data_IF_883229972090
#
_entry.id   IF_883229972090
#
_cell.length_a   1.000
_cell.length_b   1.000
_cell.length_c   1.000
_cell.angle_alpha   90.00
_cell.angle_beta   90.00
_cell.angle_gamma   90.00
#
_symmetry.space_group_name_H-M   'P 1'
#
loop_
_entity.id
_entity.type
_entity.pdbx_description
1 polymer ?
#
# COMPACT_ATOMS: atom_id res chain seq x y z
N UNK A 1 -31.24 -23.24 -2.91
CA UNK A 1 -29.63 -22.86 -2.64
C UNK A 1 -29.55 -22.60 -1.34
N UNK A 2 -28.11 -22.94 -0.86
CA UNK A 2 -27.74 -23.20 0.57
C UNK A 2 -26.89 -22.04 0.23
N UNK A 3 -27.26 -21.30 2.08
CA UNK A 3 -25.59 -20.32 2.46
C UNK A 3 -24.29 -20.48 1.95
N UNK A 4 -23.99 -21.84 1.69
CA UNK A 4 -22.94 -22.08 1.60
C UNK A 4 -22.52 -21.92 0.32
N UNK A 5 -23.63 -22.11 -0.76
CA UNK A 5 -23.46 -21.83 -2.65
C UNK A 5 -23.25 -19.97 -2.57
N UNK A 6 -24.39 -19.77 -1.95
CA UNK A 6 -24.69 -18.10 -2.24
C UNK A 6 -23.25 -17.48 -1.14
N UNK A 7 -22.27 -17.92 -1.14
CA UNK A 7 -21.46 -17.03 -0.43
C UNK A 7 -20.25 -17.40 -1.21
N UNK A 8 -19.68 -19.17 -1.57
CA UNK A 8 -19.06 -19.27 -2.66
C UNK A 8 -19.16 -18.12 -3.81
N UNK A 9 -20.79 -18.06 -4.38
CA UNK A 9 -20.96 -16.97 -5.21
C UNK A 9 -20.72 -15.81 -4.88
N UNK A 10 -20.64 -14.87 -3.61
CA UNK A 10 -20.41 -13.82 -3.28
C UNK A 10 -18.81 -13.96 -3.09
N UNK A 11 -17.88 -14.56 -2.66
CA UNK A 11 -16.31 -14.48 -3.15
C UNK A 11 -15.98 -14.77 -4.19
N UNK A 12 -16.57 -15.48 -5.37
CA UNK A 12 -16.23 -15.71 -6.42
C UNK A 12 -16.46 -14.29 -7.24
N UNK A 13 -17.24 -13.08 -6.92
CA UNK A 13 -16.82 -12.01 -7.67
C UNK A 13 -15.36 -11.32 -7.15
N UNK A 14 -15.04 -11.39 -8.50
CA UNK A 14 -13.31 -11.21 -8.55
C UNK A 14 -13.18 -9.72 -7.68
N UNK A 15 -13.66 -8.68 -7.85
CA UNK A 15 -13.70 -7.20 -6.85
C UNK A 15 -13.70 -7.47 -5.60
N UNK A 16 -14.21 -8.95 -4.60
CA UNK A 16 -14.54 -8.90 -3.29
C UNK A 16 -12.92 -9.08 -3.38
N UNK A 17 -12.37 -10.75 -3.70
CA UNK A 17 -11.21 -11.62 -3.59
C UNK A 17 -10.09 -10.55 -3.42
N UNK A 18 -9.87 -9.68 -4.29
CA UNK A 18 -8.84 -8.90 -4.88
C UNK A 18 -8.85 -7.73 -3.73
N UNK A 19 -9.84 -7.57 -3.63
CA UNK A 19 -9.81 -6.10 -2.54
C UNK A 19 -9.64 -6.51 -0.92
N UNK A 20 -10.08 -8.13 -0.92
CA UNK A 20 -10.08 -9.19 0.27
C UNK A 20 -8.34 -9.02 1.03
N UNK A 21 -7.22 -9.31 -0.15
CA UNK A 21 -6.18 -9.65 -0.02
C UNK A 21 -5.25 -8.58 -0.07
N UNK A 22 -6.26 -7.53 -0.55
CA UNK A 22 -5.16 -6.00 -0.62
C UNK A 22 -5.34 -5.94 0.98
N UNK A 23 -6.13 -5.38 1.33
CA UNK A 23 -6.82 -5.26 2.69
C UNK A 23 -5.77 -5.88 4.05
N UNK A 24 -6.14 -7.80 3.35
CA UNK A 24 -5.02 -8.28 4.82
C UNK A 24 -3.22 -8.02 4.46
N UNK A 25 -2.64 -7.78 3.42
CA UNK A 25 -1.87 -7.82 3.42
C UNK A 25 -1.61 -6.38 3.46
N UNK A 26 -1.95 -5.54 3.11
CA UNK A 26 -2.03 -3.94 3.31
C UNK A 26 -1.37 -3.59 5.45
N UNK A 27 -2.82 -4.96 5.86
CA UNK A 27 -2.56 -4.65 7.59
C UNK A 27 -1.84 -5.28 8.08
N UNK A 28 -0.91 -6.50 6.80
CA UNK A 28 -0.08 -7.08 7.91
C UNK A 28 1.29 -6.42 7.55
N UNK A 29 1.66 -5.56 6.32
CA UNK A 29 2.67 -4.92 6.00
C UNK A 29 2.97 -3.73 6.56
N UNK A 30 1.38 -3.09 7.51
CA UNK A 30 2.05 -2.25 8.09
C UNK A 30 2.50 -2.14 9.73
N UNK A 31 2.17 -3.59 10.31
CA UNK A 31 2.93 -4.28 11.36
C UNK A 31 4.43 -4.31 11.05
N UNK A 32 4.70 -4.77 9.98
CA UNK A 32 5.95 -5.13 9.78
C UNK A 32 6.54 -3.69 9.88
N UNK A 33 6.00 -2.24 9.32
CA UNK A 33 6.71 -1.24 9.05
C UNK A 33 6.94 -0.84 10.79
N UNK A 34 5.40 -0.93 11.32
CA UNK A 34 5.90 -0.43 12.81
C UNK A 34 6.80 -1.12 13.61
N UNK A 35 7.27 -2.28 13.63
CA UNK A 35 7.54 -2.87 14.68
C UNK A 35 9.42 -2.53 13.67
N UNK A 36 9.62 -2.58 12.75
CA UNK A 36 10.81 -2.40 12.20
C UNK A 36 11.55 -0.37 12.50
N UNK A 37 10.15 0.22 12.86
CA UNK A 37 10.41 1.72 13.31
C UNK A 37 10.52 1.71 14.95
N UNK A 38 9.44 0.87 15.66
CA UNK A 38 9.53 0.67 16.84
C UNK A 38 10.85 0.11 17.52
N UNK A 39 10.65 -1.11 16.97
CA UNK A 39 11.69 -2.09 17.76
C UNK A 39 13.25 -1.57 17.08
N UNK A 40 13.46 -1.11 16.11
CA UNK A 40 14.63 -1.17 15.29
C UNK A 40 15.33 0.24 15.09
N UNK A 41 14.39 0.86 14.77
CA UNK A 41 15.08 2.00 14.57
C UNK A 41 15.36 3.48 15.72
N UNK A 42 13.82 3.68 16.47
CA UNK A 42 13.56 4.27 17.89
C UNK A 42 14.80 3.53 18.72
N UNK A 43 15.22 2.64 18.98
CA UNK A 43 16.36 2.23 20.16
C UNK A 43 17.25 2.97 19.69
N UNK A 44 17.75 2.94 18.23
CA UNK A 44 19.24 3.21 17.57
C UNK A 44 19.01 4.67 17.66
N UNK A 45 18.48 5.31 17.38
CA UNK A 45 17.63 6.77 17.01
C UNK A 45 17.80 7.81 18.71
N UNK A 46 17.09 6.87 19.34
CA UNK A 46 17.77 7.40 20.98
C UNK A 46 18.91 6.87 21.39
N UNK A 47 20.00 6.27 21.12
CA UNK A 47 21.12 5.98 21.69
C UNK A 47 21.91 7.15 20.91
N UNK A 48 21.59 7.41 19.79
CA UNK A 48 22.45 8.86 18.89
C UNK A 48 22.22 9.89 19.69
N UNK A 49 20.48 10.77 19.65
CA UNK A 49 20.02 11.62 20.26
C UNK A 49 19.61 12.01 21.20
N UNK A 50 19.89 10.50 22.45
CA UNK A 50 19.56 10.95 23.61
C UNK A 50 18.02 10.49 23.57
N UNK A 51 17.78 10.09 24.65
CA UNK A 51 16.09 9.54 25.19
C UNK A 51 14.76 10.31 24.89
N UNK A 52 14.51 10.23 23.65
CA UNK A 52 13.68 10.93 22.78
C UNK A 52 12.07 10.91 23.18
N UNK A 53 12.08 11.05 24.25
CA UNK A 53 10.74 11.15 24.70
C UNK A 53 10.49 12.51 25.07
N UNK A 54 9.30 12.80 23.84
CA UNK A 54 8.60 14.12 24.11
C UNK A 54 7.76 14.09 25.12
N UNK A 55 6.83 12.80 25.58
CA UNK A 55 5.36 12.60 25.26
C UNK A 55 5.32 13.06 27.30
N UNK A 56 6.43 13.77 27.74
CA UNK A 56 6.43 14.47 29.08
C UNK A 56 5.79 15.64 28.85
N UNK A 57 6.31 16.45 27.87
CA UNK A 57 5.73 17.75 27.26
C UNK A 57 4.19 17.88 27.66
N UNK A 58 3.63 18.20 28.44
CA UNK A 58 2.05 18.81 28.42
C UNK A 58 1.76 20.38 28.83
N UNK A 59 0.93 20.76 27.87
CA UNK A 59 0.34 22.30 27.89
C UNK A 59 -1.11 22.15 28.56
N UNK A 60 -1.19 22.41 29.71
CA UNK A 60 -2.21 22.21 30.58
C UNK A 60 -2.42 21.03 30.55
N UNK A 61 -3.78 20.55 30.64
CA UNK A 61 -4.52 18.98 30.02
C UNK A 61 -4.15 18.26 29.20
N UNK A 62 -3.33 18.90 28.48
CA UNK A 62 -3.00 18.43 26.55
C UNK A 62 -1.84 18.44 26.35
N UNK A 63 -1.59 16.66 26.35
CA UNK A 63 -0.36 15.72 26.31
C UNK A 63 0.13 16.23 25.13
N UNK A 64 0.21 17.46 24.53
CA UNK A 64 1.25 17.93 23.37
C UNK A 64 2.33 16.74 22.90
N UNK A 65 3.30 16.80 23.95
CA UNK A 65 4.08 15.65 23.47
C UNK A 65 3.72 14.16 23.28
N UNK A 66 3.01 13.28 23.41
CA UNK A 66 2.42 12.55 22.35
C UNK A 66 2.17 12.77 21.12
N UNK A 67 0.90 13.94 20.89
CA UNK A 67 0.80 14.29 19.41
C UNK A 67 1.85 14.47 18.56
N UNK A 68 3.37 15.14 19.12
CA UNK A 68 4.48 15.30 18.45
C UNK A 68 5.29 13.72 18.04
N UNK A 69 5.31 13.11 19.35
CA UNK A 69 5.78 11.94 19.33
C UNK A 69 5.10 11.00 17.93
N UNK A 70 4.13 10.97 17.78
CA UNK A 70 2.83 10.47 16.93
C UNK A 70 3.11 11.02 15.38
N UNK A 71 3.46 12.66 15.31
CA UNK A 71 3.95 13.01 13.92
C UNK A 71 5.29 12.54 13.67
N UNK A 72 6.33 12.82 14.74
CA UNK A 72 7.63 12.22 14.60
C UNK A 72 7.56 10.79 13.99
N UNK A 73 6.92 9.89 14.43
CA UNK A 73 7.19 8.65 14.50
C UNK A 73 6.46 8.71 12.29
N UNK A 74 5.08 9.23 12.51
CA UNK A 74 5.09 9.10 11.25
C UNK A 74 6.03 9.21 10.13
N UNK A 75 6.36 10.57 10.31
CA UNK A 75 7.84 10.97 9.46
C UNK A 75 8.86 9.73 9.15
N UNK A 76 9.12 9.15 10.31
CA UNK A 76 9.96 8.41 10.19
C UNK A 76 9.50 7.02 9.53
N UNK A 77 8.34 6.57 9.72
CA UNK A 77 7.40 5.40 9.25
C UNK A 77 7.98 5.88 7.04
N UNK A 78 6.98 6.69 7.04
CA UNK A 78 6.99 7.47 6.05
C UNK A 78 8.35 7.48 4.93
N UNK A 79 9.38 7.61 5.55
CA UNK A 79 10.79 7.80 5.22
C UNK A 79 11.40 6.75 5.20
N UNK A 80 10.84 5.48 5.76
CA UNK A 80 11.43 4.31 5.79
C UNK A 80 10.58 3.20 4.62
N UNK A 81 9.47 3.62 4.55
CA UNK A 81 8.50 3.12 3.15
C UNK A 81 9.28 3.74 2.18
N UNK A 82 9.78 4.81 1.82
CA UNK A 82 10.39 5.22 1.28
C UNK A 82 11.50 5.23 0.29
N UNK A 83 12.93 4.60 1.89
CA UNK A 83 13.62 4.08 1.19
C UNK A 83 13.59 2.29 0.81
N UNK A 84 12.47 1.56 1.63
CA UNK A 84 12.08 -0.03 0.85
C UNK A 84 12.08 0.35 -1.07
N UNK A 85 10.87 1.33 -1.06
CA UNK A 85 10.44 1.71 -2.47
C UNK A 85 11.57 2.07 -2.86
N UNK A 86 12.22 2.60 -2.89
CA UNK A 86 13.61 3.55 -3.42
C UNK A 86 14.51 2.34 -3.55
N UNK A 87 14.65 1.73 -2.59
CA UNK A 87 15.81 0.68 -2.72
C UNK A 87 15.60 -0.78 -3.63
N UNK A 88 14.01 -1.23 -3.71
CA UNK A 88 13.22 -2.19 -4.61
C UNK A 88 13.28 -1.64 -5.90
N UNK A 89 13.10 -0.71 -6.04
CA UNK A 89 13.32 0.49 -7.68
C UNK A 89 14.24 0.64 -7.68
N UNK A 90 15.39 1.01 -7.08
CA UNK A 90 16.93 0.88 -7.80
C UNK A 90 17.67 -0.35 -8.13
N UNK A 91 17.43 -1.55 -7.42
CA UNK A 91 17.64 -2.87 -7.66
C UNK A 91 17.02 -2.93 -9.25
N UNK A 92 15.95 -2.66 -9.86
CA UNK A 92 15.47 -3.14 -10.71
C UNK A 92 15.49 -1.73 -11.65
N UNK A 93 17.11 -2.41 -12.72
CA UNK A 93 16.80 -1.30 -13.89
C UNK A 93 15.92 -1.34 -15.07
N UNK A 94 14.92 -2.19 -14.66
CA UNK A 94 13.76 -2.41 -15.80
C UNK A 94 12.44 -2.01 -15.06
N UNK A 95 11.58 -1.19 -15.29
CA UNK A 95 10.66 -0.92 -14.61
C UNK A 95 9.80 -2.44 -13.86
N UNK A 96 10.14 -2.67 -12.67
CA UNK A 96 9.62 -2.89 -11.75
C UNK A 96 8.69 -2.03 -11.28
N UNK A 97 7.11 -2.16 -11.66
CA UNK A 97 6.20 -1.66 -11.32
C UNK A 97 6.06 -2.28 -9.67
N UNK A 98 6.92 -1.45 -8.83
CA UNK A 98 5.99 -1.91 -7.26
C UNK A 98 4.68 -1.06 -7.17
N UNK A 99 4.17 -1.58 -8.04
CA UNK A 99 2.57 -1.05 -8.05
C UNK A 99 1.77 -1.28 -6.79
N UNK A 100 1.88 -0.42 -5.85
CA UNK A 100 1.03 -0.69 -4.78
C UNK A 100 -0.41 -0.94 -4.96
N UNK A 101 -0.24 -1.99 -5.71
CA UNK A 101 -1.72 -2.43 -6.50
C UNK A 101 -1.67 -1.67 -7.51
N UNK A 102 -0.83 -2.40 -8.78
CA UNK A 102 -0.94 -2.03 -10.38
C UNK A 102 -2.63 -1.73 -10.80
N UNK A 103 -3.00 -0.74 -10.95
CA UNK A 103 -3.55 -0.23 -11.77
C UNK A 103 -2.65 -0.15 -13.17
N UNK A 104 -2.31 -1.28 -13.48
CA UNK A 104 -2.21 -1.87 -14.88
C UNK A 104 -3.34 -1.83 -15.25
N UNK A 105 -3.63 -1.24 -16.16
CA UNK A 105 -5.01 -0.89 -17.29
C UNK A 105 -4.68 -2.46 -17.12
N UNK A 106 -5.83 -3.32 -16.68
CA UNK A 106 -5.86 -4.51 -16.91
C UNK A 106 -5.46 -4.75 -18.87
N UNK A 107 -4.72 -5.95 -18.80
CA UNK A 107 -4.63 -6.21 -20.07
C UNK A 107 -5.92 -6.37 -21.08
N UNK A 108 -5.42 -5.20 -22.27
CA UNK A 108 -7.29 -5.18 -22.83
C UNK A 108 -7.98 -6.03 -22.69
N UNK A 109 -9.61 -5.77 -22.29
CA UNK A 109 -10.20 -7.15 -22.11
C UNK A 109 -10.66 -7.55 -23.53
N UNK A 110 -11.51 -8.85 -23.50
CA UNK A 110 -11.83 -9.20 -25.23
C UNK A 110 -12.73 -8.42 -25.92
N UNK A 111 -13.61 -7.51 -24.90
CA UNK A 111 -14.58 -6.43 -25.49
C UNK A 111 -13.38 -5.13 -25.74
N UNK A 112 -12.64 -4.85 -25.12
CA UNK A 112 -11.52 -4.17 -25.46
C UNK A 112 -10.80 -4.33 -26.83
N UNK A 113 -10.31 -5.38 -26.97
CA UNK A 113 -9.59 -6.02 -28.18
C UNK A 113 -10.79 -5.88 -29.16
N UNK A 114 -11.44 -6.82 -29.04
CA UNK A 114 -12.77 -6.68 -30.11
C UNK A 114 -13.24 -5.05 -30.60
N UNK A 115 -13.11 -4.02 -29.58
CA UNK A 115 -13.48 -2.66 -30.08
C UNK A 115 -12.35 -1.92 -30.73
N UNK A 116 -11.06 -2.55 -30.42
CA UNK A 116 -9.69 -2.14 -31.13
C UNK A 116 -9.76 -2.57 -32.18
N UNK A 117 -10.50 -3.87 -32.73
CA UNK A 117 -10.79 -4.36 -33.95
C UNK A 117 -11.50 -3.37 -34.70
N UNK A 118 -12.82 -3.60 -33.98
CA UNK A 118 -14.34 -2.70 -34.91
C UNK A 118 -13.11 -1.21 -35.15
N UNK A 119 -12.39 -0.28 -34.64
CA UNK A 119 -12.26 0.67 -34.54
C UNK A 119 -11.13 0.82 -35.81
N UNK A 120 -10.55 -0.62 -36.10
CA UNK A 120 -9.30 -0.96 -37.05
C UNK A 120 -10.13 -0.86 -38.42
N UNK A 121 -11.23 -1.86 -38.32
CA UNK A 121 -11.92 -2.13 -39.42
C UNK A 121 -13.13 -0.95 -39.83
N UNK A 122 -13.43 -0.33 -38.89
CA UNK A 122 -14.14 1.57 -39.13
C UNK A 122 -13.02 1.89 -40.06
N UNK A 123 -12.19 2.44 -39.58
CA UNK A 123 -10.91 3.42 -40.00
C UNK A 123 -10.08 2.40 -41.63
N UNK A 124 -10.39 1.39 -41.86
CA UNK A 124 -9.79 0.43 -43.03
C UNK A 124 -11.13 0.42 -44.23
N UNK A 125 -12.37 0.88 -43.42
CA UNK A 125 -13.69 1.09 -44.62
C UNK A 125 -13.67 -0.50 -45.00
N UNK A 126 -14.07 -1.31 -44.01
CA UNK A 126 -14.26 -3.06 -44.65
C UNK A 126 -15.37 -3.26 -44.05
N UNK A 127 -16.14 -2.57 -43.31
CA UNK A 127 -17.57 -2.38 -43.02
C UNK A 127 -17.69 -1.23 -42.58
#
# INVERSE_FOLDING_TARGET
MGLVSEFKEFISKGNVLDLAVGVIIGAAFGKIVTSLTDDVIMPVVGLFLGHTDFSTIMVGPMKVGLFLNAVINFLIIAFIIFMIVKGANSIKKKPVEVTPVPATPPPPTTDQQLLMEIRDALRAGRI
#
